data_IF_377712884960
#
_entry.id   IF_377712884960
#
_cell.length_a   1.000
_cell.length_b   1.000
_cell.length_c   1.000
_cell.angle_alpha   90.00
_cell.angle_beta   90.00
_cell.angle_gamma   90.00
#
_symmetry.space_group_name_H-M   'P 1'
#
loop_
_entity.id
_entity.type
_entity.pdbx_description
1 polymer ?
#
# COMPACT_ATOMS: atom_id res chain seq x y z
N UNK A 1 -24.04 -13.95 -27.35
CA UNK A 1 -23.87 -14.26 -25.74
C UNK A 1 -24.28 -12.99 -25.94
N UNK A 2 -24.70 -12.43 -24.52
CA UNK A 2 -25.26 -11.22 -23.96
C UNK A 2 -24.03 -10.70 -24.01
N UNK A 3 -23.83 -9.58 -24.13
CA UNK A 3 -22.54 -8.92 -23.46
C UNK A 3 -22.89 -8.66 -21.97
N UNK A 4 -21.51 -8.98 -21.41
CA UNK A 4 -21.55 -8.73 -19.84
C UNK A 4 -21.17 -7.30 -19.81
N UNK A 5 -22.30 -6.27 -19.45
CA UNK A 5 -21.82 -5.17 -18.54
C UNK A 5 -20.78 -4.64 -17.76
N UNK A 6 -19.78 -3.54 -17.96
CA UNK A 6 -18.42 -3.52 -17.05
C UNK A 6 -19.19 -3.23 -15.50
N UNK A 7 -20.31 -3.39 -15.72
CA UNK A 7 -20.68 -2.75 -14.40
C UNK A 7 -21.49 -4.49 -13.54
N UNK A 8 -21.54 -5.08 -14.31
CA UNK A 8 -21.58 -6.52 -13.50
C UNK A 8 -20.48 -7.42 -12.82
N UNK A 9 -19.45 -7.10 -14.18
CA UNK A 9 -17.89 -8.27 -14.00
C UNK A 9 -17.91 -7.95 -11.96
N UNK A 10 -17.55 -6.33 -11.55
CA UNK A 10 -16.88 -6.54 -9.53
C UNK A 10 -18.36 -7.41 -9.28
N UNK A 11 -19.25 -7.76 -9.17
CA UNK A 11 -20.83 -8.70 -8.78
C UNK A 11 -20.74 -10.26 -9.15
N UNK A 12 -19.51 -10.42 -10.22
CA UNK A 12 -19.78 -11.93 -10.77
C UNK A 12 -18.32 -12.28 -9.69
N UNK A 13 -17.15 -11.70 -9.89
CA UNK A 13 -15.73 -11.80 -8.95
C UNK A 13 -16.17 -11.75 -7.62
N UNK A 14 -16.92 -11.13 -6.93
CA UNK A 14 -17.34 -10.75 -5.26
C UNK A 14 -18.47 -12.44 -5.46
N UNK A 15 -19.43 -12.77 -6.40
CA UNK A 15 -19.90 -14.38 -6.18
C UNK A 15 -19.31 -15.26 -6.24
N UNK A 16 -18.02 -15.31 -7.10
CA UNK A 16 -16.59 -16.00 -7.25
C UNK A 16 -16.54 -16.44 -6.31
N UNK A 17 -15.62 -15.50 -5.55
CA UNK A 17 -15.16 -15.73 -4.57
C UNK A 17 -16.00 -16.11 -3.03
N UNK A 18 -16.85 -15.50 -3.01
CA UNK A 18 -18.21 -15.74 -1.74
C UNK A 18 -18.26 -17.15 -1.87
N UNK A 19 -18.54 -17.76 -3.11
CA UNK A 19 -18.91 -19.10 -3.61
C UNK A 19 -17.81 -20.36 -2.87
N UNK A 20 -16.39 -19.96 -3.31
CA UNK A 20 -15.02 -20.46 -2.88
C UNK A 20 -14.69 -20.22 -1.37
N UNK A 21 -15.17 -19.21 -1.25
CA UNK A 21 -15.09 -18.77 0.64
C UNK A 21 -15.88 -20.09 1.35
N UNK A 22 -16.74 -19.99 1.29
CA UNK A 22 -17.98 -20.66 1.24
C UNK A 22 -17.68 -22.54 1.18
N UNK A 23 -17.03 -22.55 0.29
CA UNK A 23 -16.61 -24.23 0.13
C UNK A 23 -15.42 -24.27 0.62
N UNK A 24 -14.43 -23.61 1.02
CA UNK A 24 -13.41 -23.90 1.52
C UNK A 24 -13.39 -23.22 3.24
N UNK A 25 -14.63 -23.72 3.93
CA UNK A 25 -14.94 -22.68 5.32
C UNK A 25 -14.53 -23.86 5.89
N UNK A 26 -15.21 -25.19 5.49
CA UNK A 26 -14.73 -26.36 6.81
C UNK A 26 -13.12 -26.71 6.54
N UNK A 27 -12.53 -26.41 5.88
CA UNK A 27 -10.99 -26.14 5.72
C UNK A 27 -10.56 -25.47 7.44
N UNK A 28 -10.76 -24.45 7.25
CA UNK A 28 -10.07 -22.95 8.05
C UNK A 28 -11.39 -22.31 9.25
N UNK A 29 -12.43 -23.42 9.25
CA UNK A 29 -13.33 -22.94 10.31
C UNK A 29 -12.68 -22.62 11.95
N UNK A 30 -12.06 -23.27 11.65
CA UNK A 30 -11.65 -23.41 13.42
C UNK A 30 -10.90 -21.99 13.44
N UNK A 31 -9.47 -22.36 13.00
CA UNK A 31 -8.30 -20.80 13.10
C UNK A 31 -9.53 -19.91 12.68
N UNK A 32 -10.57 -19.35 11.49
CA UNK A 32 -11.19 -18.52 11.60
C UNK A 32 -12.00 -18.13 12.54
N UNK A 33 -13.10 -18.76 13.09
CA UNK A 33 -13.58 -18.81 14.14
C UNK A 33 -12.43 -18.19 15.42
N UNK A 34 -11.80 -18.87 16.13
CA UNK A 34 -10.59 -18.96 17.41
C UNK A 34 -9.57 -17.67 17.01
N UNK A 35 -9.40 -17.51 15.89
CA UNK A 35 -8.15 -16.46 16.07
C UNK A 35 -8.26 -15.59 14.85
N UNK A 36 -9.21 -15.45 13.93
CA UNK A 36 -8.81 -14.72 12.56
C UNK A 36 -10.33 -14.09 12.41
N UNK A 37 -11.03 -14.19 13.48
CA UNK A 37 -12.76 -13.71 12.59
C UNK A 37 -12.64 -11.94 12.99
N UNK A 38 -11.93 -11.27 12.90
CA UNK A 38 -11.54 -9.90 12.73
C UNK A 38 -11.10 -9.59 11.84
N UNK A 39 -10.53 -10.84 10.65
CA UNK A 39 -9.89 -10.25 9.92
C UNK A 39 -10.52 -9.87 8.66
N UNK A 40 -11.45 -10.29 8.54
CA UNK A 40 -12.56 -9.87 7.36
C UNK A 40 -12.87 -8.44 7.31
N UNK A 41 -13.00 -7.58 9.02
CA UNK A 41 -12.63 -6.01 9.02
C UNK A 41 -11.75 -5.43 8.87
N UNK A 42 -10.25 -5.80 9.28
CA UNK A 42 -9.22 -5.34 8.91
C UNK A 42 -8.90 -5.79 7.26
N UNK A 43 -9.65 -6.47 6.71
CA UNK A 43 -9.20 -6.49 5.54
C UNK A 43 -9.96 -5.37 4.65
N UNK A 44 -11.16 -4.88 5.20
CA UNK A 44 -11.96 -3.58 3.87
C UNK A 44 -10.87 -2.34 4.70
N UNK A 45 -10.14 -2.53 5.89
CA UNK A 45 -9.57 -0.97 6.39
C UNK A 45 -8.26 -1.06 5.41
N UNK A 46 -7.63 -2.22 5.71
CA UNK A 46 -6.86 -2.36 4.70
C UNK A 46 -6.10 -2.36 3.36
N UNK A 47 -7.22 -2.95 2.79
CA UNK A 47 -7.44 -3.34 1.27
C UNK A 47 -8.08 -1.73 1.05
N UNK A 48 -9.20 -1.00 1.37
CA UNK A 48 -9.26 0.42 1.16
C UNK A 48 -8.43 1.28 1.07
N UNK A 49 -7.45 1.67 2.41
CA UNK A 49 -6.46 2.64 2.08
C UNK A 49 -5.54 1.90 1.30
N UNK A 50 -5.00 0.91 1.11
CA UNK A 50 -3.81 0.41 0.05
C UNK A 50 -4.35 0.35 -1.63
N UNK A 51 -5.79 0.44 -1.78
CA UNK A 51 -6.59 0.73 -3.35
C UNK A 51 -6.98 2.57 -3.48
N UNK A 52 -6.98 3.21 -2.05
CA UNK A 52 -6.95 5.07 -2.39
C UNK A 52 -5.71 5.56 -2.57
N UNK A 53 -4.74 4.69 -1.59
CA UNK A 53 -3.21 5.25 -1.20
C UNK A 53 -1.99 5.08 -1.96
N UNK A 54 -0.89 5.54 -2.30
CA UNK A 54 0.03 5.12 -2.40
C UNK A 54 0.74 4.15 -1.04
N UNK A 55 0.18 3.55 -0.33
CA UNK A 55 0.31 3.30 0.92
C UNK A 55 -0.60 1.76 0.98
N UNK A 56 0.54 1.11 0.39
CA UNK A 56 -0.02 -0.81 0.48
C UNK A 56 -0.64 -1.13 2.27
N UNK A 57 -1.40 -2.04 1.02
CA UNK A 57 -1.53 -2.70 2.93
C UNK A 57 -0.98 -3.48 3.82
N UNK A 58 0.14 -3.58 3.62
CA UNK A 58 1.25 -3.98 4.82
C UNK A 58 1.16 -2.99 5.42
N UNK A 59 1.65 -1.68 5.73
CA UNK A 59 1.25 -0.41 6.71
C UNK A 59 0.13 -0.75 7.58
N UNK A 60 -1.08 -0.93 7.22
CA UNK A 60 -2.40 -1.37 8.19
C UNK A 60 -1.74 -2.65 8.79
N UNK A 61 -1.30 -3.88 8.12
CA UNK A 61 -2.00 -4.98 9.04
C UNK A 61 -0.64 -5.11 9.36
N UNK A 62 0.44 -5.16 9.21
CA UNK A 62 2.09 -5.74 10.15
C UNK A 62 1.87 -4.85 11.36
N UNK A 63 1.39 -3.71 11.73
CA UNK A 63 1.64 -3.19 13.26
C UNK A 63 0.46 -3.96 14.10
N UNK A 64 -0.85 -3.99 13.34
CA UNK A 64 -2.10 -4.83 14.11
C UNK A 64 -1.93 -6.41 14.51
N UNK A 65 -1.34 -6.72 13.42
CA UNK A 65 -0.97 -8.22 13.43
C UNK A 65 0.09 -8.75 14.54
N UNK A 66 1.39 -8.00 14.15
CA UNK A 66 2.08 -8.24 15.10
C UNK A 66 1.68 -7.80 17.04
N UNK A 67 0.71 -6.96 17.39
CA UNK A 67 0.28 -6.62 18.59
C UNK A 67 -0.86 -7.81 18.86
N UNK A 68 -0.91 -8.37 17.52
CA UNK A 68 -2.10 -9.89 17.83
C UNK A 68 -0.99 -10.52 18.45
N UNK A 69 0.03 -10.93 18.51
CA UNK A 69 0.94 -11.44 18.70
C UNK A 69 1.67 -12.97 16.81
N UNK A 70 1.10 -12.26 16.20
CA UNK A 70 1.51 -12.64 15.03
C UNK A 70 2.74 -12.51 14.30
N UNK A 71 3.70 -13.32 14.23
CA UNK A 71 5.43 -13.39 14.11
C UNK A 71 5.34 -12.14 13.26
N UNK A 72 6.26 -11.19 13.34
CA UNK A 72 6.41 -10.13 11.97
C UNK A 72 7.16 -10.64 10.84
N UNK A 73 7.69 -11.88 10.88
CA UNK A 73 7.96 -12.43 9.44
C UNK A 73 6.60 -13.28 9.07
N UNK A 74 6.09 -13.58 9.46
CA UNK A 74 4.52 -14.04 9.08
C UNK A 74 3.99 -13.10 8.39
N UNK A 75 3.92 -12.41 9.10
CA UNK A 75 3.07 -10.40 9.03
C UNK A 75 3.40 -9.88 7.46
N UNK A 76 4.63 -10.12 7.34
CA UNK A 76 5.40 -9.35 6.24
C UNK A 76 4.66 -10.38 5.01
N UNK A 77 5.44 -11.87 5.05
CA UNK A 77 4.37 -13.26 3.87
C UNK A 77 3.37 -12.59 3.92
N UNK A 78 2.23 -12.51 4.56
CA UNK A 78 1.14 -12.02 4.52
C UNK A 78 0.80 -10.98 3.82
N UNK A 79 1.20 -10.08 3.98
CA UNK A 79 0.97 -9.01 3.27
C UNK A 79 1.41 -8.93 2.06
N UNK A 80 2.13 -9.13 1.56
CA UNK A 80 3.03 -9.28 0.18
C UNK A 80 1.71 -10.82 -0.71
N UNK A 81 1.35 -11.48 -0.23
CA UNK A 81 -0.03 -12.30 -0.44
C UNK A 81 -1.44 -11.82 -0.92
N UNK A 82 -1.65 -11.11 0.31
CA UNK A 82 -3.40 -10.22 0.10
C UNK A 82 -2.98 -9.15 -0.51
N UNK A 83 -1.63 -8.72 -0.95
CA UNK A 83 -1.71 -7.21 -1.81
C UNK A 83 -1.59 -7.76 -3.08
N UNK A 84 -1.08 -9.17 -3.36
CA UNK A 84 -1.27 -9.45 -4.91
C UNK A 84 -2.75 -9.68 -5.56
N UNK A 85 -3.37 -10.32 -4.32
CA UNK A 85 -5.03 -10.70 -4.12
C UNK A 85 -5.68 -8.91 -4.21
N UNK A 86 -5.44 -8.59 -3.42
CA UNK A 86 -6.42 -7.40 -2.82
C UNK A 86 -6.11 -6.02 -3.91
N UNK A 87 -5.19 -5.87 -3.94
CA UNK A 87 -4.62 -4.36 -4.82
C UNK A 87 -4.80 -4.99 -6.68
N UNK A 88 -4.58 -6.22 -6.56
CA UNK A 88 -4.83 -6.98 -8.10
C UNK A 88 -6.41 -6.46 -8.28
N UNK A 89 -7.26 -6.54 -7.23
CA UNK A 89 -8.66 -6.41 -7.47
C UNK A 89 -8.83 -4.81 -7.89
N UNK A 90 -8.31 -3.98 -6.65
CA UNK A 90 -8.55 -2.81 -6.93
C UNK A 90 -7.81 -1.78 -7.99
N UNK A 91 -6.65 -2.87 -8.70
CA UNK A 91 -6.14 -2.62 -9.77
C UNK A 91 -7.04 -2.75 -11.00
N UNK A 92 -7.62 -3.94 -11.03
CA UNK A 92 -8.54 -4.37 -12.21
C UNK A 92 -10.35 -3.15 -12.15
N UNK A 93 -10.53 -2.79 -10.64
CA UNK A 93 -11.48 -1.76 -10.73
C UNK A 93 -11.57 -0.46 -11.24
N UNK A 94 -9.73 -0.04 -11.13
CA UNK A 94 -9.53 1.40 -11.78
C UNK A 94 -9.30 1.32 -13.24
N UNK A 95 -9.05 0.49 -13.75
CA UNK A 95 -8.85 -0.28 -15.44
C UNK A 95 -10.47 -0.28 -15.75
N UNK A 96 -11.68 -0.74 -14.96
CA UNK A 96 -12.90 -0.98 -15.54
C UNK A 96 -13.13 0.93 -15.04
N UNK A 97 -12.90 1.48 -14.37
CA UNK A 97 -13.36 2.92 -14.29
C UNK A 97 -12.61 4.11 -15.20
N UNK A 98 -11.18 3.94 -15.56
CA UNK A 98 -10.79 4.56 -16.20
C UNK A 98 -9.40 4.14 -16.86
N UNK A 99 -9.04 3.95 -17.77
CA UNK A 99 -7.77 3.64 -18.26
C UNK A 99 -6.93 4.39 -18.38
N UNK A 100 -7.27 5.85 -18.50
CA UNK A 100 -6.02 6.68 -18.94
C UNK A 100 -5.66 7.57 -17.55
N UNK A 101 -5.78 6.56 -16.41
CA UNK A 101 -5.42 7.15 -14.95
C UNK A 101 -3.96 5.73 -15.02
N UNK A 102 -3.50 4.65 -15.96
CA UNK A 102 -2.56 4.31 -16.07
C UNK A 102 -1.58 4.79 -17.11
N UNK A 103 -0.36 5.16 -16.22
CA UNK A 103 0.86 4.92 -17.39
C UNK A 103 1.57 3.65 -17.95
N UNK A 104 0.90 3.01 -18.55
CA UNK A 104 1.58 1.36 -19.22
C UNK A 104 2.66 1.44 -19.34
N UNK A 105 3.59 2.26 -19.80
CA UNK A 105 4.76 2.19 -20.66
C UNK A 105 5.91 2.47 -19.36
N UNK A 106 5.37 2.42 -18.34
CA UNK A 106 6.71 2.73 -17.60
C UNK A 106 6.76 1.79 -16.54
N UNK A 107 4.99 1.10 -16.31
CA UNK A 107 5.36 -0.41 -15.85
C UNK A 107 6.43 -1.45 -15.56
N UNK A 108 6.21 -1.93 -16.98
CA UNK A 108 7.55 -2.93 -17.24
C UNK A 108 8.82 -2.41 -16.68
N UNK A 109 9.50 -1.32 -16.99
CA UNK A 109 10.90 -0.77 -16.33
C UNK A 109 10.70 -1.10 -14.83
N UNK A 110 9.81 -0.08 -14.61
CA UNK A 110 9.75 -0.32 -13.08
C UNK A 110 9.44 -1.86 -12.24
N UNK A 111 8.96 -2.49 -12.96
CA UNK A 111 8.45 -4.19 -12.22
C UNK A 111 9.86 -4.92 -12.55
N UNK A 112 10.23 -4.53 -13.19
CA UNK A 112 11.44 -5.36 -13.60
C UNK A 112 12.68 -4.93 -12.55
N UNK A 113 12.75 -3.75 -12.20
CA UNK A 113 13.94 -2.90 -11.11
C UNK A 113 13.69 -3.59 -9.51
N UNK A 114 12.13 -3.74 -9.92
CA UNK A 114 11.09 -4.14 -8.34
C UNK A 114 11.30 -5.23 -8.19
N UNK A 115 11.34 -6.22 -8.99
CA UNK A 115 11.08 -7.66 -9.27
C UNK A 115 12.37 -8.34 -8.65
N UNK A 116 13.87 -7.48 -9.29
CA UNK A 116 15.15 -7.58 -8.64
C UNK A 116 15.21 -7.19 -7.52
N UNK A 117 15.17 -6.22 -7.07
CA UNK A 117 15.27 -5.79 -5.60
C UNK A 117 13.90 -6.68 -4.41
N UNK A 118 12.88 -7.03 -5.34
CA UNK A 118 12.10 -8.42 -3.86
C UNK A 118 13.03 -9.60 -4.02
N UNK A 119 13.58 -9.98 -5.35
CA UNK A 119 14.25 -11.58 -5.38
C UNK A 119 15.24 -11.12 -4.25
N UNK A 120 16.46 -9.88 -4.65
CA UNK A 120 17.71 -9.46 -3.92
C UNK A 120 17.57 -9.62 -2.33
N UNK A 121 16.14 -9.13 -2.16
CA UNK A 121 16.08 -8.85 -0.37
C UNK A 121 15.11 -10.01 0.50
N UNK A 122 14.54 -10.60 -0.23
CA UNK A 122 13.14 -11.78 0.20
C UNK A 122 15.36 -13.56 0.06
N UNK A 123 15.49 -13.53 -0.96
CA UNK A 123 16.31 -14.53 -1.31
C UNK A 123 17.87 -14.50 -0.65
N UNK A 124 18.86 -13.47 -1.11
CA UNK A 124 19.84 -12.88 -0.39
C UNK A 124 20.07 -12.76 0.88
N UNK A 125 18.92 -11.67 1.48
CA UNK A 125 19.20 -10.85 2.43
C UNK A 125 18.20 -10.63 3.13
N UNK A 126 17.26 -11.79 4.09
CA UNK A 126 16.15 -11.80 3.98
C UNK A 126 16.78 -11.28 5.93
N UNK A 127 15.41 -10.80 6.71
CA UNK A 127 15.43 -10.44 7.93
C UNK A 127 14.75 -11.59 8.50
N UNK A 128 15.83 -11.84 9.06
CA UNK A 128 15.07 -13.57 9.93
C UNK A 128 14.56 -13.41 11.52
N UNK A 129 15.37 -12.17 11.95
CA UNK A 129 15.51 -11.36 13.40
C UNK A 129 13.99 -10.58 13.63
N UNK A 130 13.13 -11.11 14.32
CA UNK A 130 11.55 -10.27 14.58
C UNK A 130 11.73 -8.77 15.06
N UNK A 131 12.83 -9.05 15.79
CA UNK A 131 12.77 -7.20 16.68
C UNK A 131 13.53 -6.54 15.23
N UNK A 132 14.77 -6.63 14.63
CA UNK A 132 15.17 -6.06 13.65
C UNK A 132 13.87 -5.88 12.36
N UNK A 133 13.06 -6.69 12.22
CA UNK A 133 12.28 -6.86 11.40
C UNK A 133 10.99 -5.54 11.90
N UNK A 134 10.69 -5.82 12.93
CA UNK A 134 9.96 -4.50 13.72
C UNK A 134 10.42 -3.00 13.27
N UNK A 135 11.48 -3.57 14.06
CA UNK A 135 12.37 -1.70 14.12
C UNK A 135 12.29 -0.98 12.48
N UNK A 136 13.29 -1.96 11.66
CA UNK A 136 13.15 -1.39 10.31
C UNK A 136 11.85 -1.39 9.94
N UNK A 137 10.45 -2.09 9.95
CA UNK A 137 9.56 -1.69 9.59
C UNK A 137 9.29 -0.48 10.32
N UNK A 138 9.55 -0.09 11.39
CA UNK A 138 8.51 1.07 11.64
C UNK A 138 9.21 2.33 11.40
N UNK A 139 10.73 2.56 11.20
CA UNK A 139 11.61 3.37 10.81
C UNK A 139 11.51 3.96 9.07
N UNK A 140 11.35 2.62 8.49
CA UNK A 140 11.11 3.21 6.74
C UNK A 140 9.42 3.24 6.35
N UNK A 141 7.84 3.03 7.40
CA UNK A 141 6.99 2.88 7.35
C UNK A 141 6.98 5.06 7.81
N UNK A 142 7.78 5.19 9.09
CA UNK A 142 7.96 6.71 9.24
C UNK A 142 8.88 7.47 8.09
N UNK A 143 9.39 7.12 7.43
CA UNK A 143 10.17 7.74 6.09
C UNK A 143 9.45 7.75 5.08
N UNK A 144 8.74 6.55 4.66
CA UNK A 144 8.17 6.90 3.43
C UNK A 144 6.65 7.61 4.20
N UNK A 145 5.88 8.02 5.10
CA UNK A 145 5.31 8.68 5.79
C UNK A 145 5.98 10.29 5.52
N UNK A 146 7.23 10.96 5.36
CA UNK A 146 7.90 11.84 5.18
C UNK A 146 7.72 12.10 4.07
N UNK A 147 8.04 10.84 2.77
CA UNK A 147 7.64 10.88 1.46
C UNK A 147 6.69 11.67 1.38
N UNK A 148 5.51 10.90 1.94
CA UNK A 148 3.77 11.55 1.18
C UNK A 148 3.72 12.71 1.57
N UNK A 149 3.82 13.21 3.15
CA UNK A 149 3.62 14.75 3.04
C UNK A 149 4.53 15.58 2.18
N UNK A 150 5.77 15.69 2.12
CA UNK A 150 6.46 15.95 1.10
C UNK A 150 5.81 16.03 -0.52
N UNK A 151 4.98 15.29 -1.06
CA UNK A 151 5.24 15.18 -2.07
C UNK A 151 3.51 16.21 -2.13
N UNK A 152 2.46 15.81 -0.78
CA UNK A 152 1.27 16.63 -0.87
C UNK A 152 2.57 18.30 -1.07
N UNK A 153 3.02 18.87 0.23
CA UNK A 153 3.42 20.64 0.12
C UNK A 153 3.92 20.78 -1.30
N UNK A 154 4.34 19.46 -2.02
CA UNK A 154 4.81 20.08 -3.51
C UNK A 154 4.70 20.14 -4.68
N UNK A 155 2.79 19.46 -4.28
CA UNK A 155 1.58 19.50 -5.78
C UNK A 155 2.57 20.62 -6.45
N UNK A 156 2.14 20.22 -7.69
CA UNK A 156 2.43 21.61 -8.86
C UNK A 156 1.04 21.55 -9.43
N UNK A 157 0.95 23.00 -9.90
CA UNK A 157 -0.47 23.90 -10.38
C UNK A 157 -0.82 23.39 -11.77
N UNK A 158 0.34 22.57 -12.28
CA UNK A 158 -0.02 21.75 -13.92
C UNK A 158 0.51 20.44 -13.95
N UNK A 159 -0.12 19.39 -13.21
CA UNK A 159 0.62 18.06 -13.19
C UNK A 159 0.73 17.30 -14.88
N UNK A 160 1.37 16.84 -15.24
CA UNK A 160 1.56 16.18 -16.76
C UNK A 160 0.61 15.11 -16.85
N UNK A 161 0.62 13.99 -17.49
CA UNK A 161 -0.47 13.20 -17.61
C UNK A 161 0.43 11.84 -17.96
N UNK A 162 1.56 11.74 -18.63
CA UNK A 162 2.98 11.16 -18.76
C UNK A 162 4.18 11.53 -18.75
N UNK A 163 5.10 10.19 -19.51
CA UNK A 163 6.78 10.73 -18.58
C UNK A 163 7.43 10.44 -20.00
N UNK A 164 8.04 11.01 -20.41
CA UNK A 164 8.74 10.91 -21.67
C UNK A 164 10.03 9.77 -21.83
N UNK A 165 10.02 8.57 -22.07
CA UNK A 165 11.23 7.80 -21.79
C UNK A 165 11.94 7.89 -22.70
N UNK A 166 13.16 8.98 -21.76
CA UNK A 166 14.29 8.62 -22.36
C UNK A 166 15.46 8.04 -21.36
N UNK A 167 16.94 7.82 -21.77
CA UNK A 167 17.69 7.41 -20.73
C UNK A 167 17.45 7.61 -19.12
N UNK A 168 17.90 8.31 -19.04
CA UNK A 168 18.00 9.48 -18.04
C UNK A 168 16.58 9.27 -17.18
N UNK A 169 15.35 8.87 -17.92
CA UNK A 169 14.09 8.72 -16.83
C UNK A 169 13.98 7.27 -16.78
N UNK A 170 14.63 6.69 -17.88
CA UNK A 170 14.44 5.47 -17.26
C UNK A 170 15.24 4.66 -16.12
N UNK A 171 16.46 4.76 -16.30
CA UNK A 171 17.45 5.04 -15.07
C UNK A 171 16.90 5.55 -13.55
N UNK A 172 16.47 6.60 -13.91
CA UNK A 172 15.70 6.98 -12.25
C UNK A 172 14.24 6.20 -12.34
N UNK A 173 13.72 5.63 -13.02
CA UNK A 173 12.13 4.65 -12.53
C UNK A 173 13.25 3.56 -12.51
N UNK A 174 13.67 2.64 -13.01
CA UNK A 174 14.77 1.33 -12.59
C UNK A 174 15.14 1.25 -11.47
N UNK A 175 15.82 2.56 -11.00
CA UNK A 175 16.75 2.47 -9.73
C UNK A 175 16.10 2.85 -8.70
N UNK A 176 14.98 3.74 -8.40
CA UNK A 176 14.05 3.54 -7.30
C UNK A 176 13.14 2.91 -7.22
N UNK A 177 12.69 2.24 -8.14
CA UNK A 177 11.84 0.91 -8.47
C UNK A 177 12.91 -0.20 -7.88
N UNK A 178 13.97 -0.49 -8.27
CA UNK A 178 14.78 -1.69 -7.48
C UNK A 178 15.12 -1.66 -5.81
N UNK A 179 15.45 -0.01 -5.05
CA UNK A 179 15.61 0.38 -4.13
C UNK A 179 13.79 0.20 -3.24
N UNK A 180 12.61 0.28 -3.84
CA UNK A 180 11.41 0.12 -3.69
C UNK A 180 11.21 -0.84 -3.55
N UNK A 181 11.80 -2.38 -4.78
CA UNK A 181 11.64 -3.27 -4.42
C UNK A 181 12.29 -4.38 -3.18
N UNK A 182 13.53 -3.71 -2.86
CA UNK A 182 13.78 -4.35 -2.05
C UNK A 182 13.71 -3.95 -0.49
N UNK A 183 12.82 -2.51 -0.46
CA UNK A 183 11.86 -2.24 0.66
C UNK A 183 11.22 -2.81 1.20
N UNK A 184 10.45 -3.28 -0.51
CA UNK A 184 8.98 -4.04 -0.14
C UNK A 184 9.26 -5.89 0.38
N UNK A 185 10.28 -6.26 -0.30
CA UNK A 185 10.35 -7.65 -0.05
C UNK A 185 10.95 -7.24 1.26
N UNK A 186 11.47 -7.06 2.28
CA UNK A 186 11.73 -6.98 3.64
C UNK A 186 10.54 -6.44 4.47
N UNK A 187 9.70 -5.74 4.01
CA UNK A 187 8.26 -5.17 5.21
C UNK A 187 7.35 -5.45 4.12
N UNK A 188 7.16 -5.92 3.03
CA UNK A 188 6.08 -5.89 2.30
C UNK A 188 5.17 -4.74 1.94
N UNK A 189 5.83 -3.78 1.84
CA UNK A 189 5.59 -2.66 1.12
C UNK A 189 6.79 -1.29 0.85
N UNK A 190 6.43 -0.65 -0.28
CA UNK A 190 7.13 0.29 -0.25
C UNK A 190 7.62 1.03 -1.88
N UNK A 191 7.37 0.07 -2.63
CA UNK A 191 7.64 0.32 -3.99
C UNK A 191 6.54 1.27 -4.38
N UNK A 192 5.80 1.16 -4.06
CA UNK A 192 4.23 2.00 -4.54
C UNK A 192 4.45 3.38 -3.96
N UNK A 193 5.02 3.57 -2.64
CA UNK A 193 5.14 4.77 -2.01
C UNK A 193 6.60 5.93 -2.86
N UNK A 194 7.39 4.89 -3.35
CA UNK A 194 8.44 5.49 -3.52
C UNK A 194 8.06 5.83 -5.47
N UNK A 195 7.72 4.62 -5.64
CA UNK A 195 7.09 5.08 -6.97
C UNK A 195 6.11 6.30 -7.20
N UNK A 196 5.02 6.35 -6.40
CA UNK A 196 4.11 7.59 -5.84
C UNK A 196 5.29 8.92 -6.10
N UNK A 197 6.07 8.97 -5.00
CA UNK A 197 7.14 10.09 -4.84
C UNK A 197 7.66 10.77 -6.33
N UNK A 198 8.25 9.44 -7.04
CA UNK A 198 9.10 9.93 -8.06
C UNK A 198 8.40 10.25 -8.98
N UNK A 199 6.86 9.18 -9.48
CA UNK A 199 5.93 10.28 -10.51
C UNK A 199 5.22 11.74 -9.98
N UNK A 200 5.09 11.78 -8.74
CA UNK A 200 4.69 13.67 -8.46
C UNK A 200 5.64 14.29 -7.84
N UNK A 201 6.71 14.25 -7.72
CA UNK A 201 7.57 15.31 -7.38
C UNK A 201 8.47 15.10 -7.94
N UNK A 202 9.33 14.42 -8.91
CA UNK A 202 10.39 14.45 -9.67
C UNK A 202 9.66 14.33 -11.43
N UNK A 203 8.73 13.68 -11.64
CA UNK A 203 7.79 13.60 -12.85
C UNK A 203 6.57 14.61 -13.30
N UNK A 204 6.28 15.77 -11.82
CA UNK A 204 5.43 16.17 -11.98
C UNK A 204 3.67 15.41 -12.55
N UNK A 205 3.81 14.22 -12.09
CA UNK A 205 2.12 13.79 -12.95
C UNK A 205 1.50 13.92 -11.96
N UNK A 206 0.08 13.73 -12.75
CA UNK A 206 -1.27 14.09 -11.86
C UNK A 206 -1.21 13.04 -10.73
N UNK A 207 -1.35 13.36 -9.19
CA UNK A 207 -1.36 12.72 -7.89
C UNK A 207 -2.44 11.18 -8.29
N UNK A 208 -3.69 11.40 -8.82
CA UNK A 208 -4.60 10.27 -8.97
C UNK A 208 -4.04 9.41 -10.17
N UNK A 209 -3.10 9.86 -11.54
CA UNK A 209 -2.41 8.85 -12.06
C UNK A 209 -1.42 8.28 -11.69
N UNK A 210 -0.58 8.83 -11.02
CA UNK A 210 0.25 8.77 -10.00
C UNK A 210 0.06 7.27 -9.01
N UNK A 211 -1.31 7.75 -8.12
CA UNK A 211 -1.78 6.75 -7.45
C UNK A 211 -2.25 5.52 -7.76
N UNK A 212 -2.86 5.37 -9.22
CA UNK A 212 -3.42 4.40 -9.84
C UNK A 212 -2.25 3.87 -10.62
N UNK A 213 -1.22 4.09 -11.07
CA UNK A 213 0.01 3.10 -11.52
C UNK A 213 0.93 2.95 -10.02
N UNK A 214 0.67 3.27 -9.03
CA UNK A 214 1.77 2.30 -8.54
C UNK A 214 1.04 1.68 -7.88
N UNK A 215 -0.38 1.51 -7.05
CA UNK A 215 -0.90 0.39 -6.69
C UNK A 215 -0.56 -0.66 -7.69
N UNK A 216 -1.03 -0.42 -9.05
CA UNK A 216 -0.51 -1.43 -10.27
C UNK A 216 0.38 -2.05 -10.14
N UNK A 217 1.88 -0.91 -10.14
CA UNK A 217 3.20 -2.03 -9.68
C UNK A 217 3.12 -2.55 -8.78
N UNK A 218 3.04 -2.25 -7.40
CA UNK A 218 2.34 -2.90 -6.10
C UNK A 218 2.19 -4.25 -6.20
N UNK A 219 0.70 -4.29 -7.03
CA UNK A 219 -0.09 -5.21 -7.01
C UNK A 219 0.75 -6.27 -7.83
N UNK A 220 1.37 -6.13 -9.09
CA UNK A 220 1.96 -6.83 -9.76
C UNK A 220 3.29 -7.16 -8.85
N UNK A 221 4.08 -6.71 -8.48
CA UNK A 221 5.35 -6.40 -7.18
C UNK A 221 5.07 -7.73 -6.25
N UNK A 222 3.76 -7.56 -6.16
CA UNK A 222 2.78 -8.53 -4.73
C UNK A 222 2.77 -9.93 -5.60
N UNK A 223 2.68 -10.32 -6.48
CA UNK A 223 2.59 -11.83 -7.19
C UNK A 223 4.17 -12.29 -7.16
N UNK A 224 5.07 -11.24 -7.69
CA UNK A 224 6.33 -11.84 -7.83
C UNK A 224 6.87 -12.65 -6.22
N UNK A 225 6.65 -11.66 -5.20
CA UNK A 225 6.71 -11.95 -3.87
C UNK A 225 6.24 -12.74 -3.06
N UNK A 226 4.74 -13.17 -3.52
CA UNK A 226 4.18 -14.26 -3.21
C UNK A 226 4.02 -15.43 -4.37
N UNK A 227 5.22 -15.04 -5.03
CA UNK A 227 5.95 -16.66 -6.02
C UNK A 227 6.81 -17.08 -5.04
N UNK A 228 7.78 -16.22 -5.09
CA UNK A 228 8.93 -15.83 -3.84
C UNK A 228 8.55 -16.90 -2.35
N UNK A 229 7.82 -16.15 -1.61
CA UNK A 229 7.26 -16.63 -1.01
C UNK A 229 7.20 -18.06 -0.76
N UNK A 230 5.89 -18.63 -1.66
CA UNK A 230 5.66 -20.20 -1.79
C UNK A 230 7.06 -21.02 -1.74
N UNK A 231 7.39 -20.37 -2.60
CA UNK A 231 8.99 -21.27 -2.90
C UNK A 231 9.91 -21.28 -1.70
N UNK A 232 10.00 -20.29 -1.18
CA UNK A 232 11.59 -20.41 0.43
C UNK A 232 10.91 -20.16 1.66
N UNK A 233 9.51 -19.89 1.74
CA UNK A 233 8.85 -20.01 2.94
C UNK A 233 7.67 -20.47 3.21
N UNK A 234 6.87 -20.52 4.44
CA UNK A 234 5.25 -20.89 4.48
C UNK A 234 4.37 -19.75 4.25
N UNK A 235 3.57 -20.74 3.75
CA UNK A 235 2.37 -19.46 3.27
C UNK A 235 1.28 -19.15 4.49
N UNK A 236 1.31 -18.42 4.94
CA UNK A 236 0.03 -18.15 5.69
C UNK A 236 -1.34 -18.42 5.45
N UNK A 237 -1.46 -19.10 4.83
CA UNK A 237 -2.77 -19.43 4.26
C UNK A 237 -4.35 -19.39 5.06
N UNK A 238 -4.30 -19.32 6.47
CA UNK A 238 -5.38 -19.15 8.03
C UNK A 238 -6.09 -17.85 7.85
N UNK A 239 -4.67 -16.86 7.94
CA UNK A 239 -4.79 -15.19 7.57
C UNK A 239 -5.06 -14.81 6.11
N UNK A 240 -4.85 -15.59 5.44
CA UNK A 240 -4.99 -14.58 4.37
C UNK A 240 -6.34 -15.43 3.64
N UNK A 241 -6.72 -16.68 3.90
CA UNK A 241 -8.61 -17.08 3.56
C UNK A 241 -8.55 -16.37 4.90
N UNK A 242 -9.01 -15.99 5.88
CA UNK A 242 -9.91 -15.25 7.05
C UNK A 242 -9.63 -13.68 6.24
N UNK A 243 -9.00 -12.85 5.50
CA UNK A 243 -9.29 -11.67 4.72
C UNK A 243 -9.60 -11.38 3.81
N UNK A 244 -10.14 -12.79 2.69
CA UNK A 244 -10.24 -12.61 1.43
C UNK A 244 -11.67 -11.93 1.74
N UNK A 245 -12.87 -11.99 2.24
CA UNK A 245 -13.96 -11.41 2.00
C UNK A 245 -13.93 -10.02 2.16
N UNK A 246 -13.47 -9.19 3.02
CA UNK A 246 -13.04 -7.96 3.34
C UNK A 246 -12.39 -7.28 2.65
N UNK A 247 -11.66 -7.63 1.99
CA UNK A 247 -10.52 -7.40 0.66
C UNK A 247 -10.93 -7.34 -0.66
N UNK A 248 -12.00 -8.21 -0.63
CA UNK A 248 -12.74 -8.21 -1.86
C UNK A 248 -13.52 -7.37 -1.91
N UNK A 249 -14.88 -7.04 -0.29
CA UNK A 249 -15.36 -5.69 -0.76
C UNK A 249 -14.72 -4.36 -1.29
N UNK A 250 -13.69 -4.45 -0.22
CA UNK A 250 -13.34 -3.23 -0.35
C UNK A 250 -11.99 -2.92 -1.46
N UNK A 251 -11.59 -3.93 -2.49
CA UNK A 251 -11.20 -3.71 -3.90
C UNK A 251 -11.95 -3.50 -5.06
N UNK A 252 -13.42 -4.19 -4.45
CA UNK A 252 -14.48 -3.83 -6.12
C UNK A 252 -14.88 -2.85 -5.78
N UNK A 253 -15.48 -2.91 -4.52
CA UNK A 253 -16.62 -1.45 -4.53
C UNK A 253 -16.03 -0.46 -2.99
N UNK A 254 -15.30 -0.59 -2.73
CA UNK A 254 -15.32 0.80 -1.52
C UNK A 254 -14.59 1.79 -1.86
N UNK A 255 -12.94 0.81 -2.23
CA UNK A 255 -11.78 1.59 -2.38
C UNK A 255 -12.01 3.08 -3.56
N UNK A 256 -12.76 2.37 -4.70
CA UNK A 256 -13.04 3.79 -5.59
C UNK A 256 -14.26 4.52 -5.16
N UNK A 257 -14.88 4.18 -4.64
CA UNK A 257 -16.04 4.89 -3.66
C UNK A 257 -15.33 6.19 -2.94
N UNK A 258 -14.76 5.74 -2.23
CA UNK A 258 -14.20 6.54 -1.02
C UNK A 258 -12.85 7.34 -1.71
N UNK A 259 -11.76 7.43 -2.65
CA UNK A 259 -11.25 7.85 -3.30
C UNK A 259 -11.84 8.88 -3.79
N UNK A 260 -12.85 8.61 -4.58
CA UNK A 260 -13.94 10.04 -5.34
C UNK A 260 -14.54 10.86 -4.43
N UNK A 261 -14.98 10.16 -3.12
CA UNK A 261 -15.84 11.00 -2.64
C UNK A 261 -15.15 11.98 -1.32
N UNK A 262 -14.13 11.14 -0.72
CA UNK A 262 -13.18 12.05 0.11
C UNK A 262 -11.80 12.58 -0.48
N UNK A 263 -11.66 12.25 -1.68
CA UNK A 263 -10.34 12.89 -2.27
C UNK A 263 -8.92 12.24 -1.52
N UNK A 264 -8.21 11.70 -2.88
CA UNK A 264 -6.80 11.06 -2.20
C UNK A 264 -5.83 11.55 -1.31
N UNK A 265 -6.19 12.94 -1.42
CA UNK A 265 -5.15 13.84 -0.09
C UNK A 265 -6.00 13.64 1.11
N UNK A 266 -7.28 13.50 1.52
CA UNK A 266 -7.79 13.51 2.47
C UNK A 266 -7.36 12.03 3.19
N UNK A 267 -7.53 11.17 2.35
CA UNK A 267 -7.34 9.82 2.61
C UNK A 267 -5.60 9.49 3.12
N UNK A 268 -4.67 10.21 2.56
CA UNK A 268 -3.11 10.14 2.52
C UNK A 268 -3.45 11.13 3.86
N UNK A 269 -3.54 12.02 4.60
CA UNK A 269 -3.30 12.68 5.48
C UNK A 269 -3.97 11.92 6.86
N UNK A 270 -4.97 11.55 6.79
CA UNK A 270 -5.63 10.50 7.71
C UNK A 270 -4.66 9.45 7.87
N UNK A 271 -3.95 8.89 7.00
CA UNK A 271 -3.10 7.33 6.52
C UNK A 271 -1.97 8.14 7.46
N UNK A 272 -1.43 9.10 6.86
CA UNK A 272 -0.18 9.61 7.44
C UNK A 272 0.46 10.24 9.22
N UNK A 273 -1.30 10.55 9.25
CA UNK A 273 -1.42 10.58 10.84
C UNK A 273 -1.78 9.04 11.49
N UNK A 274 -1.94 8.43 11.26
CA UNK A 274 -2.04 7.01 11.87
C UNK A 274 -0.45 5.89 12.39
N UNK A 275 0.35 6.46 10.95
CA UNK A 275 1.43 5.90 10.27
C UNK A 275 2.23 6.40 11.88
N UNK A 276 1.86 8.05 11.83
CA UNK A 276 2.96 8.58 13.12
C UNK A 276 2.34 8.61 14.28
N UNK A 277 1.40 8.01 14.58
CA UNK A 277 0.88 7.75 15.93
C UNK A 277 1.51 5.92 15.84
N UNK A 278 1.33 5.59 15.01
CA UNK A 278 1.90 3.71 15.21
C UNK A 278 3.42 3.97 15.70
N UNK A 279 4.32 4.50 15.14
CA UNK A 279 6.02 4.80 15.33
C UNK A 279 5.88 5.65 16.51
N UNK A 280 5.33 6.51 17.01
CA UNK A 280 4.96 6.80 18.46
C UNK A 280 4.88 5.80 19.39
N UNK A 281 3.72 4.94 19.25
CA UNK A 281 3.86 3.30 19.56
C UNK A 281 4.86 2.83 19.87
N UNK A 282 5.36 2.78 19.15
CA UNK A 282 6.42 1.57 18.67
C UNK A 282 7.61 2.26 19.42
N UNK A 283 7.87 3.49 19.45
CA UNK A 283 9.21 3.78 20.19
C UNK A 283 9.09 3.75 21.66
N UNK A 284 7.68 4.13 22.70
CA UNK A 284 7.51 3.52 23.46
C UNK A 284 7.86 2.27 24.38
N UNK A 285 6.45 1.62 23.27
CA UNK A 285 6.85 0.06 23.55
C UNK A 285 7.71 -0.93 23.61
N UNK A 286 8.20 -0.99 22.91
CA UNK A 286 9.71 -1.35 22.21
C UNK A 286 11.14 -1.27 23.16
N UNK A 287 11.31 -2.22 24.32
CA UNK A 287 12.00 -2.48 25.28
C UNK A 287 13.66 -2.70 24.58
N UNK A 288 13.70 -3.15 23.27
CA UNK A 288 14.81 -3.96 22.63
C UNK A 288 15.40 -2.39 22.04
N UNK A 289 14.96 -1.15 21.64
CA UNK A 289 15.79 -0.13 21.41
C UNK A 289 16.40 0.65 22.89
N UNK A 290 17.85 0.61 22.63
CA UNK A 290 18.67 0.75 23.64
C UNK A 290 19.25 2.28 23.78
N UNK A 291 17.91 2.98 23.79
CA UNK A 291 17.38 4.79 24.20
C UNK A 291 16.93 5.11 25.36
N UNK A 292 17.52 5.77 26.19
CA UNK A 292 17.43 6.36 27.48
C UNK A 292 16.12 6.85 27.92
N UNK A 293 15.27 6.54 28.46
CA UNK A 293 13.89 7.88 28.53
C UNK A 293 14.10 9.43 27.99
N UNK A 294 14.95 10.16 28.94
CA UNK A 294 15.01 11.16 28.45
C UNK A 294 15.33 11.47 26.47
N UNK A 295 15.58 10.64 25.99
CA UNK A 295 15.88 11.05 24.97
C UNK A 295 14.79 10.75 23.85
N UNK A 296 13.98 9.58 24.12
CA UNK A 296 12.80 8.99 24.02
C UNK A 296 11.90 9.96 24.27
N UNK A 297 11.37 10.93 25.22
CA UNK A 297 10.98 11.74 25.63
C UNK A 297 11.02 13.14 24.68
N UNK A 298 12.32 13.38 24.27
CA UNK A 298 12.93 14.35 23.22
C UNK A 298 12.64 14.06 21.80
N UNK A 299 13.00 12.93 21.09
CA UNK A 299 12.69 12.53 20.20
C UNK A 299 11.20 12.45 19.81
N UNK A 300 10.21 12.17 21.02
CA UNK A 300 8.98 12.35 21.05
C UNK A 300 8.57 13.99 20.57
N UNK A 301 8.91 14.42 21.68
CA UNK A 301 8.27 15.85 21.77
C UNK A 301 8.62 17.17 20.30
N UNK A 302 9.85 16.56 20.03
CA UNK A 302 10.32 17.15 18.83
C UNK A 302 9.71 16.73 17.25
N UNK A 303 8.91 15.49 17.53
CA UNK A 303 8.16 14.60 16.46
C UNK A 303 7.09 14.83 16.51
N UNK A 304 6.49 15.17 17.82
CA UNK A 304 4.71 15.91 17.77
C UNK A 304 4.79 17.23 17.36
N UNK A 305 5.82 17.74 17.40
CA UNK A 305 5.70 19.49 16.97
C UNK A 305 5.76 19.61 15.82
N UNK A 306 7.12 19.41 14.95
CA UNK A 306 7.40 18.73 13.48
C UNK A 306 5.91 18.51 13.25
N UNK A 307 5.39 17.28 13.66
CA UNK A 307 3.85 16.74 12.23
C UNK A 307 2.95 17.81 12.76
N UNK A 308 2.45 18.33 14.09
CA UNK A 308 1.80 19.32 14.24
C UNK A 308 1.91 20.61 13.15
N UNK A 309 3.23 21.00 13.00
CA UNK A 309 3.88 22.03 11.84
C UNK A 309 3.25 21.64 10.54
N UNK A 310 3.71 20.48 9.97
CA UNK A 310 3.22 20.46 8.95
C UNK A 310 1.97 20.00 8.58
N UNK A 311 1.26 19.34 9.53
CA UNK A 311 0.14 19.03 9.23
C UNK A 311 -0.98 20.86 9.13
N UNK A 312 -0.44 21.63 10.18
CA UNK A 312 -0.59 23.11 9.96
C UNK A 312 -0.81 24.06 8.66
N UNK A 313 0.95 23.36 8.63
CA UNK A 313 1.38 23.88 6.87
C UNK A 313 0.26 23.26 5.73
N UNK A 314 0.13 21.96 5.87
CA UNK A 314 -1.07 21.47 4.78
C UNK A 314 -2.14 21.60 4.84
N UNK A 315 -2.69 21.95 6.34
CA UNK A 315 -4.04 22.51 5.82
C UNK A 315 -3.88 24.17 5.67
N UNK A 316 -3.30 24.92 5.65
CA UNK A 316 -3.12 26.22 5.80
C UNK A 316 -2.64 26.56 3.82
N UNK A 317 -2.22 25.11 3.21
CA UNK A 317 -2.37 25.93 1.73
C UNK A 317 -3.86 25.87 1.24
N UNK A 318 -4.73 25.37 2.06
CA UNK A 318 -6.03 24.76 1.32
C UNK A 318 -6.05 23.31 0.47
N UNK A 319 -7.01 22.66 0.85
CA UNK A 319 -7.34 21.83 -0.14
C UNK A 319 -7.73 22.23 -1.72
N UNK A 320 -6.80 22.19 -2.12
CA UNK A 320 -6.39 22.47 -3.81
C UNK A 320 -7.27 21.05 -4.04
N UNK A 321 -8.50 21.03 -5.28
CA UNK A 321 -9.18 20.34 -5.15
C UNK A 321 -8.84 19.22 -6.10
N UNK A 322 -7.56 18.22 -5.34
CA UNK A 322 -7.14 16.51 -6.09
C UNK A 322 -8.88 16.15 -6.70
N UNK A 323 -10.16 16.30 -5.93
CA UNK A 323 -11.92 15.96 -6.06
C UNK A 323 -12.12 16.64 -7.59
N UNK A 324 -11.44 17.82 -7.88
CA UNK A 324 -11.75 18.33 -9.35
C UNK A 324 -10.84 17.64 -10.71
N UNK A 325 -9.75 17.37 -10.54
CA UNK A 325 -8.97 16.39 -11.66
C UNK A 325 -9.16 14.89 -11.59
N UNK A 326 -10.24 14.55 -10.82
CA UNK A 326 -11.53 12.73 -10.80
C UNK A 326 -12.33 13.02 -11.47
N UNK A 327 -12.97 14.77 -11.56
CA UNK A 327 -14.66 15.16 -11.70
C UNK A 327 -14.27 15.34 -13.44
N UNK A 328 -12.70 16.18 -13.95
CA UNK A 328 -12.59 16.31 -15.07
C UNK A 328 -12.52 15.51 -15.96
N UNK A 329 -11.71 14.11 -15.43
CA UNK A 329 -12.08 12.58 -15.84
C UNK A 329 -13.18 11.91 -16.22
N UNK A 330 -13.93 12.41 -15.60
CA UNK A 330 -15.96 12.03 -15.74
C UNK A 330 -16.88 12.63 -16.59
N UNK A 331 -16.46 13.96 -17.49
CA UNK A 331 -17.01 14.73 -18.27
C UNK A 331 -16.68 14.76 -19.42
N UNK A 332 -15.49 13.68 -19.56
CA UNK A 332 -14.97 13.22 -20.72
C UNK A 332 -15.31 11.42 -21.38
N UNK A 333 -16.07 10.65 -20.11
CA UNK A 333 -16.28 9.77 -20.38
C UNK A 333 -17.94 9.28 -20.88
#
# INVERSE_FOLDING_TARGET
>A
MKNINKEQIPFIIMAIVAVLWVFYFPYFSKEFLTEYFYMPFLGVIAATVANTTPAAAGIVYFPILTRLEVQPVTAVQFTLIIQAYGMGLGTFKWYLVNKRLFIFNVIPICLLGGIIGVVVSIVFFPIEKPELLTLIFNFIAFLLTQIIFFSILYEHKYPKLGIDLNTINILILFGFSLLGGLVSGWIGFGIDTMFYFILTVIFRINPAVAIVTSISLMAALSIAGTILNIIFHDVPLSIWYSALPGVTIAGLFLAAYLAVKLGPKNVLMLFTMLLSIDFFVTLWTQNTIPISYTVRSFITYALIIYLVYIHVKIFKQGFTEIGSSLGEFKADS
#
